data_IF_218033150675
#
_entry.id   IF_218033150675
#
_cell.length_a   1.000
_cell.length_b   1.000
_cell.length_c   1.000
_cell.angle_alpha   90.00
_cell.angle_beta   90.00
_cell.angle_gamma   90.00
#
_symmetry.space_group_name_H-M   'P 1'
#
loop_
_entity.id
_entity.type
_entity.pdbx_description
1 polymer ?
#
# COMPACT_ATOMS: atom_id res chain seq x y z
N UNK A 1 6.29 45.15 10.25
CA UNK A 1 7.52 45.19 9.71
C UNK A 1 8.07 43.57 10.33
N UNK A 2 8.29 42.67 9.21
CA UNK A 2 8.82 41.31 8.86
C UNK A 2 10.00 41.19 10.05
N UNK A 3 10.01 39.85 10.59
CA UNK A 3 11.07 39.07 10.34
C UNK A 3 10.45 37.55 11.22
N UNK A 4 10.71 36.64 10.29
CA UNK A 4 10.52 34.67 10.24
C UNK A 4 11.90 34.15 10.49
N UNK A 5 12.40 33.10 11.11
CA UNK A 5 13.48 32.68 11.49
C UNK A 5 12.89 31.61 11.78
N UNK A 6 13.31 30.14 11.00
CA UNK A 6 12.73 28.60 11.41
C UNK A 6 13.50 28.41 12.16
N UNK A 7 13.29 26.71 12.79
CA UNK A 7 14.04 25.88 12.97
C UNK A 7 13.45 24.59 14.45
N UNK A 8 13.07 23.97 13.81
CA UNK A 8 12.50 22.85 14.87
C UNK A 8 12.85 21.30 14.13
N UNK A 9 13.63 20.56 14.25
CA UNK A 9 14.35 19.38 14.36
C UNK A 9 15.40 18.94 15.44
N UNK A 10 14.50 18.50 16.59
CA UNK A 10 14.99 17.33 16.96
C UNK A 10 14.84 15.90 17.04
N UNK A 11 15.24 14.76 15.93
CA UNK A 11 15.24 13.33 16.86
C UNK A 11 16.70 13.67 17.33
N UNK A 12 16.56 13.54 18.47
CA UNK A 12 17.64 12.53 19.39
C UNK A 12 17.40 11.16 20.16
N UNK A 13 18.00 10.73 19.40
CA UNK A 13 18.24 8.53 19.74
C UNK A 13 18.81 8.70 21.04
N UNK A 14 18.32 8.62 22.11
CA UNK A 14 18.71 7.59 23.10
C UNK A 14 17.51 7.08 24.21
N UNK A 15 17.37 5.83 24.54
CA UNK A 15 17.15 5.19 25.70
C UNK A 15 15.53 5.18 25.81
N UNK A 16 14.76 4.31 25.50
CA UNK A 16 13.96 4.04 26.27
C UNK A 16 14.16 2.23 26.45
N UNK A 17 13.96 1.98 27.96
CA UNK A 17 14.17 0.63 28.36
C UNK A 17 12.07 0.64 28.09
N UNK A 18 12.00 -0.21 27.33
CA UNK A 18 10.15 -0.25 27.48
C UNK A 18 9.34 -1.13 28.00
N UNK A 19 9.18 -1.09 29.28
CA UNK A 19 8.08 -1.85 30.29
C UNK A 19 7.14 -2.20 29.32
N UNK A 20 6.29 -3.57 29.26
CA UNK A 20 5.46 -4.07 28.38
C UNK A 20 4.14 -3.46 28.35
N UNK A 21 3.94 -2.57 28.93
CA UNK A 21 2.61 -1.73 28.99
C UNK A 21 2.80 -0.63 28.14
N UNK A 22 4.07 -0.01 27.77
CA UNK A 22 4.16 1.09 27.16
C UNK A 22 4.21 0.82 25.66
N UNK A 23 4.95 -0.58 25.45
CA UNK A 23 4.73 -1.34 23.73
C UNK A 23 3.57 -0.94 23.34
N UNK A 24 2.37 -1.57 24.25
CA UNK A 24 1.26 -1.30 23.60
C UNK A 24 0.59 0.23 22.87
N UNK A 25 0.69 1.06 23.86
CA UNK A 25 0.60 2.57 23.47
C UNK A 25 1.27 2.97 22.32
N UNK A 26 2.23 2.52 22.61
CA UNK A 26 3.49 3.05 20.75
C UNK A 26 2.74 2.32 19.66
N UNK A 27 2.26 0.95 19.81
CA UNK A 27 1.54 0.32 18.74
C UNK A 27 0.22 1.39 18.28
N UNK A 28 -0.67 1.66 19.43
CA UNK A 28 -2.12 2.13 18.66
C UNK A 28 -1.64 3.51 18.72
N UNK A 29 -0.71 4.19 18.95
CA UNK A 29 -0.32 5.58 18.43
C UNK A 29 0.21 5.09 16.73
N UNK A 30 1.41 4.29 16.17
CA UNK A 30 1.89 4.23 15.35
C UNK A 30 0.82 3.26 14.11
N UNK A 31 -0.57 3.03 14.86
CA UNK A 31 -1.27 2.65 13.91
C UNK A 31 -1.80 3.66 13.83
N UNK A 32 -2.23 4.29 14.51
CA UNK A 32 -3.59 5.56 14.46
C UNK A 32 -2.57 6.47 13.43
N UNK A 33 -1.40 6.56 13.11
CA UNK A 33 -0.69 7.30 12.24
C UNK A 33 -0.54 6.46 10.75
N UNK A 34 -0.92 5.28 11.29
CA UNK A 34 -1.14 4.39 9.72
C UNK A 34 -2.33 4.50 8.86
N UNK A 35 -3.14 4.86 9.98
CA UNK A 35 -4.97 4.66 9.64
C UNK A 35 -5.39 6.20 8.72
N UNK A 36 -4.60 7.42 8.77
CA UNK A 36 -5.07 8.49 8.04
C UNK A 36 -5.57 8.36 6.17
N UNK A 37 -4.95 7.46 5.99
CA UNK A 37 -5.75 6.85 4.27
C UNK A 37 -6.22 5.80 4.65
N UNK A 38 -7.73 6.20 4.00
CA UNK A 38 -8.87 5.43 3.58
C UNK A 38 -8.67 4.38 2.40
N UNK A 39 -7.71 4.56 1.53
CA UNK A 39 -7.62 3.69 0.35
C UNK A 39 -6.55 2.21 0.71
N UNK A 40 -6.44 1.30 0.25
CA UNK A 40 -5.53 0.42 0.41
C UNK A 40 -4.95 0.03 -0.99
N UNK A 41 -3.82 -0.39 -1.34
CA UNK A 41 -3.39 -1.18 -2.84
C UNK A 41 -2.69 -2.41 -2.16
N UNK A 42 -3.43 -3.72 -2.52
CA UNK A 42 -2.62 -4.64 -2.07
C UNK A 42 -1.95 -5.30 -3.67
N UNK A 43 -0.38 -5.80 -3.73
CA UNK A 43 0.41 -6.17 -3.98
C UNK A 43 1.36 -7.29 -4.26
N UNK A 44 1.70 -8.29 -4.80
CA UNK A 44 2.54 -9.61 -4.72
C UNK A 44 3.88 -9.28 -3.88
N UNK A 45 4.49 -7.95 -4.96
CA UNK A 45 6.02 -8.19 -4.14
C UNK A 45 6.64 -6.95 -4.19
N UNK A 46 7.49 -6.55 -3.42
CA UNK A 46 8.31 -5.21 -3.01
C UNK A 46 8.82 -4.43 -4.19
N UNK A 47 8.76 -4.95 -5.35
CA UNK A 47 8.76 -4.04 -6.76
C UNK A 47 7.58 -3.72 -7.41
N UNK A 48 6.64 -4.00 -6.87
CA UNK A 48 5.64 -4.42 -7.28
C UNK A 48 4.94 -2.26 -6.74
N UNK A 49 5.25 -2.39 -5.16
CA UNK A 49 5.14 -1.49 -4.05
C UNK A 49 5.76 0.03 -4.57
N UNK A 50 7.44 -0.37 -4.70
CA UNK A 50 8.47 0.80 -5.11
C UNK A 50 8.32 1.08 -6.37
N UNK A 51 7.45 0.85 -7.13
CA UNK A 51 6.90 1.15 -8.93
C UNK A 51 5.42 1.98 -8.34
N UNK A 52 4.66 1.49 -7.77
CA UNK A 52 3.54 2.37 -7.10
C UNK A 52 4.21 3.82 -6.50
N UNK A 53 5.17 3.36 -5.54
CA UNK A 53 5.37 4.54 -4.81
C UNK A 53 6.04 5.93 -5.18
N UNK A 54 6.83 5.60 -6.81
CA UNK A 54 6.79 6.54 -7.12
C UNK A 54 6.25 7.15 -8.09
N UNK A 55 5.07 6.79 -8.86
CA UNK A 55 4.12 7.21 -9.85
C UNK A 55 2.82 8.05 -8.85
N UNK A 56 2.57 7.44 -7.96
CA UNK A 56 1.41 7.88 -7.03
C UNK A 56 1.42 9.03 -5.98
N UNK A 57 0.75 9.93 -6.32
CA UNK A 57 0.66 11.41 -5.30
C UNK A 57 -0.72 11.03 -4.60
N UNK A 58 -1.04 10.35 -4.62
CA UNK A 58 -2.46 9.98 -2.93
C UNK A 58 -2.04 9.39 -1.88
N UNK A 59 -2.33 9.80 -1.05
CA UNK A 59 -2.82 9.18 0.40
C UNK A 59 -3.01 7.75 0.27
N UNK A 60 -2.32 6.84 0.67
CA UNK A 60 -2.52 5.38 -0.06
C UNK A 60 -2.09 4.84 0.96
N UNK A 61 -2.40 3.37 1.53
CA UNK A 61 -0.77 2.36 2.30
C UNK A 61 -1.17 1.36 1.20
N UNK A 62 0.07 0.92 0.76
CA UNK A 62 0.97 -0.42 0.15
C UNK A 62 1.07 -1.56 0.75
N UNK A 63 0.05 -2.41 0.52
CA UNK A 63 0.62 -3.64 1.25
C UNK A 63 1.24 -4.72 0.50
N UNK A 64 2.09 -5.39 0.71
CA UNK A 64 3.07 -6.60 -0.13
C UNK A 64 2.50 -7.87 0.47
N UNK A 65 2.11 -9.20 -0.17
CA UNK A 65 1.84 -9.86 0.18
C UNK A 65 2.96 -11.13 0.25
N UNK A 66 4.22 -10.58 -0.05
CA UNK A 66 5.56 -11.36 -0.70
C UNK A 66 5.38 -12.92 -1.22
N UNK A 67 4.33 -12.88 -1.92
CA UNK A 67 4.05 -14.07 -2.86
C UNK A 67 2.90 -15.14 -2.22
N UNK A 68 2.51 -16.14 -2.35
CA UNK A 68 1.71 -16.94 -2.00
C UNK A 68 1.12 -16.55 -0.55
N UNK A 69 -0.55 -16.05 -0.20
CA UNK A 69 -0.65 -16.08 1.14
C UNK A 69 -1.72 -17.06 1.59
N UNK A 70 -0.92 -17.73 2.66
CA UNK A 70 -1.37 -18.91 3.82
C UNK A 70 -2.74 -18.42 4.46
N UNK A 71 -3.60 -18.84 4.53
CA UNK A 71 -4.75 -18.23 5.15
C UNK A 71 -4.60 -17.85 6.46
N UNK A 72 -4.23 -18.17 7.38
CA UNK A 72 -3.61 -17.41 8.70
C UNK A 72 -3.02 -16.13 8.05
N UNK A 73 -1.98 -15.96 7.54
CA UNK A 73 -1.38 -14.50 6.91
C UNK A 73 -2.27 -13.42 6.24
N UNK A 74 -3.23 -14.11 5.94
CA UNK A 74 -4.51 -13.25 4.99
C UNK A 74 -5.37 -12.79 6.28
N UNK A 75 -6.19 -13.35 7.19
CA UNK A 75 -6.45 -13.15 8.34
C UNK A 75 -5.61 -12.31 9.08
N UNK A 76 -4.49 -12.38 9.28
CA UNK A 76 -3.54 -11.38 9.98
C UNK A 76 -3.36 -10.18 9.36
N UNK A 77 -3.21 -9.72 7.88
CA UNK A 77 -3.60 -9.37 7.12
C UNK A 77 -4.89 -8.03 6.54
N UNK A 78 -5.91 -8.56 7.02
CA UNK A 78 -7.57 -8.18 7.00
C UNK A 78 -7.59 -7.06 8.16
N UNK A 79 -6.74 -8.06 9.77
CA UNK A 79 -7.07 -7.53 11.00
C UNK A 79 -5.86 -6.07 11.19
N UNK A 80 -4.77 -6.67 10.69
CA UNK A 80 -3.73 -5.81 10.60
C UNK A 80 -4.06 -3.99 10.28
N UNK A 81 -4.84 -3.90 8.65
CA UNK A 81 -4.92 -3.33 8.27
C UNK A 81 -6.43 -2.35 7.81
N UNK A 82 -7.36 -3.02 8.52
CA UNK A 82 -8.93 -2.88 8.98
C UNK A 82 -9.55 -2.68 7.28
N UNK A 83 -9.14 -3.83 6.47
CA UNK A 83 -9.96 -4.14 5.25
C UNK A 83 -11.17 -3.99 4.61
N UNK A 84 -11.61 -4.23 5.84
CA UNK A 84 -13.52 -4.42 5.54
C UNK A 84 -14.09 -2.67 5.62
N UNK A 85 -13.34 -2.29 6.28
CA UNK A 85 -13.55 -0.57 6.31
C UNK A 85 -12.61 0.33 5.48
N UNK A 86 -12.42 -0.17 4.55
CA UNK A 86 -11.02 0.94 3.33
C UNK A 86 -11.64 0.60 1.91
N UNK A 87 -11.12 1.44 1.29
CA UNK A 87 -11.50 1.18 0.17
C UNK A 87 -10.06 0.40 -0.78
N UNK A 88 -10.38 -0.55 -0.54
CA UNK A 88 -9.51 -1.93 -0.94
C UNK A 88 -9.23 -1.54 -2.57
N UNK A 89 -8.05 -1.95 -3.17
CA UNK A 89 -7.17 -2.32 -4.67
C UNK A 89 -6.89 -3.01 -4.58
N UNK A 90 -6.92 -3.97 -5.33
CA UNK A 90 -6.00 -5.15 -5.45
C UNK A 90 -5.12 -5.11 -7.16
N UNK A 91 -3.85 -5.06 -7.16
CA UNK A 91 -3.41 -4.97 -8.09
C UNK A 91 -1.81 -6.26 -8.16
N UNK A 92 -2.21 -7.30 -8.62
CA UNK A 92 -1.39 -8.68 -8.66
C UNK A 92 -0.86 -8.67 -9.70
N UNK A 93 -0.14 -9.49 -10.68
CA UNK A 93 0.71 -10.06 -11.53
C UNK A 93 -0.58 -11.12 -12.11
N UNK A 94 -0.62 -11.00 -13.58
CA UNK A 94 -0.74 -11.78 -14.68
C UNK A 94 -0.48 -12.69 -14.50
N UNK A 95 0.12 -13.60 -13.55
CA UNK A 95 1.05 -15.49 -13.78
C UNK A 95 0.39 -15.89 -12.83
N UNK A 96 0.65 -17.42 -12.90
CA UNK A 96 -0.32 -18.57 -12.27
C UNK A 96 -1.03 -17.98 -10.61
N UNK A 97 0.58 -17.17 -9.86
CA UNK A 97 0.87 -17.38 -8.72
C UNK A 97 -0.39 -15.96 -8.73
N UNK A 98 0.06 -14.84 -8.92
CA UNK A 98 -1.38 -14.11 -9.18
C UNK A 98 -2.43 -14.35 -9.31
N UNK A 99 -2.82 -14.81 -10.07
CA UNK A 99 -3.96 -15.24 -10.71
C UNK A 99 -4.79 -16.05 -9.28
N UNK A 100 -3.90 -16.90 -8.66
CA UNK A 100 -4.74 -17.48 -7.27
C UNK A 100 -4.42 -16.57 -6.42
N UNK A 101 -3.77 -15.62 -6.02
CA UNK A 101 -3.69 -14.94 -5.32
C UNK A 101 -4.89 -13.88 -5.23
N UNK A 102 -5.08 -13.72 -6.78
CA UNK A 102 -6.47 -12.60 -6.94
C UNK A 102 -7.81 -13.68 -6.41
N UNK A 103 -7.81 -14.47 -7.02
CA UNK A 103 -8.72 -15.75 -6.55
C UNK A 103 -9.27 -15.72 -5.13
N UNK A 104 -7.97 -15.69 -4.25
CA UNK A 104 -8.17 -15.79 -2.96
C UNK A 104 -8.89 -14.66 -2.31
N UNK A 105 -7.93 -13.38 -2.63
CA UNK A 105 -8.47 -12.18 -2.41
C UNK A 105 -10.17 -11.57 -2.37
N UNK A 106 -10.44 -12.12 -4.03
CA UNK A 106 -11.93 -11.70 -4.28
C UNK A 106 -13.02 -12.46 -3.34
N UNK A 107 -12.66 -14.00 -2.70
CA UNK A 107 -13.67 -14.32 -1.43
C UNK A 107 -13.39 -13.71 0.06
N UNK A 108 -12.59 -13.10 0.29
CA UNK A 108 -12.74 -12.80 1.39
C UNK A 108 -12.64 -10.89 1.65
N UNK A 109 -12.11 -10.36 0.55
CA UNK A 109 -12.75 -9.10 0.00
C UNK A 109 -13.88 -8.98 -1.17
N UNK A 110 -14.56 -9.33 -1.17
CA UNK A 110 -15.79 -9.16 -2.31
C UNK A 110 -15.96 -7.59 -2.82
N UNK A 111 -15.96 -6.75 -1.91
CA UNK A 111 -16.22 -5.12 -1.93
C UNK A 111 -14.91 -4.73 -2.81
N UNK A 112 -13.28 -5.41 -2.71
CA UNK A 112 -12.24 -5.03 -3.28
C UNK A 112 -12.28 -4.92 -4.62
N UNK A 113 -11.58 -3.26 -5.41
CA UNK A 113 -12.21 -3.36 -6.83
C UNK A 113 -10.51 -3.85 -7.29
N UNK A 114 -10.58 -4.36 -8.52
CA UNK A 114 -9.57 -5.20 -9.38
C UNK A 114 -9.11 -4.20 -10.23
N UNK A 115 -7.35 -3.88 -10.32
CA UNK A 115 -6.88 -3.21 -11.04
C UNK A 115 -6.03 -4.35 -11.55
N UNK A 116 -6.17 -3.91 -13.47
CA UNK A 116 -4.97 -4.96 -14.63
C UNK A 116 -4.46 -4.67 -15.09
N UNK A 117 -3.23 -5.00 -15.21
CA UNK A 117 -2.29 -4.31 -16.37
C UNK A 117 -2.17 -5.37 -17.66
N UNK A 118 -2.28 -5.18 -18.51
CA UNK A 118 -2.04 -5.87 -19.83
C UNK A 118 -1.23 -7.02 -19.53
N UNK A 119 -1.83 -8.19 -20.10
CA UNK A 119 -1.22 -9.51 -20.14
C UNK A 119 -0.08 -9.46 -20.61
N UNK A 120 0.73 -8.84 -21.29
CA UNK A 120 1.92 -8.97 -22.24
C UNK A 120 2.71 -8.33 -21.46
N UNK A 121 2.75 -7.59 -20.45
CA UNK A 121 4.05 -7.45 -19.34
C UNK A 121 4.01 -8.17 -18.33
N UNK A 122 3.09 -8.80 -18.08
CA UNK A 122 2.88 -10.09 -16.82
C UNK A 122 3.30 -10.03 -15.51
N UNK A 123 3.82 -9.61 -15.19
CA UNK A 123 4.42 -8.43 -14.28
C UNK A 123 4.16 -7.00 -13.91
N UNK A 124 3.47 -6.28 -12.47
CA UNK A 124 3.40 -5.02 -12.52
C UNK A 124 4.19 -4.53 -12.34
N UNK A 125 5.49 -4.72 -12.07
CA UNK A 125 7.24 -4.25 -11.74
C UNK A 125 7.56 -4.53 -13.41
N UNK A 126 7.20 -5.31 -14.54
CA UNK A 126 7.30 -5.12 -15.91
C UNK A 126 6.66 -4.27 -16.56
N UNK A 127 5.51 -3.62 -15.95
CA UNK A 127 4.85 -2.54 -16.42
C UNK A 127 5.40 -1.22 -16.64
N UNK A 128 5.49 -0.87 -18.25
CA UNK A 128 5.92 0.65 -17.80
C UNK A 128 5.27 1.43 -17.62
N UNK A 129 5.96 2.82 -16.76
CA UNK A 129 5.36 3.31 -15.82
C UNK A 129 4.21 4.35 -16.07
N UNK A 130 4.13 4.59 -17.43
CA UNK A 130 2.72 5.54 -17.81
C UNK A 130 1.97 4.38 -17.94
N UNK A 131 1.49 3.12 -18.53
CA UNK A 131 0.88 2.16 -18.59
C UNK A 131 0.31 1.90 -16.75
N UNK A 132 1.32 1.88 -16.18
CA UNK A 132 0.92 1.49 -14.54
C UNK A 132 0.35 3.12 -13.84
N UNK A 133 0.32 4.19 -14.22
CA UNK A 133 0.21 5.72 -13.98
C UNK A 133 -1.29 5.85 -14.61
N UNK A 134 -2.14 5.38 -15.81
CA UNK A 134 -2.92 5.37 -16.43
C UNK A 134 -4.18 4.31 -15.59
N UNK A 135 -3.61 3.21 -15.74
CA UNK A 135 -4.14 2.22 -14.54
C UNK A 135 -4.56 2.80 -13.53
N UNK A 136 -3.87 3.57 -12.45
CA UNK A 136 -3.88 4.07 -11.49
C UNK A 136 -4.91 5.42 -11.54
N UNK A 137 -4.83 6.15 -12.30
CA UNK A 137 -5.77 6.99 -12.38
C UNK A 137 -7.52 6.02 -13.03
N UNK A 138 -7.36 5.28 -13.90
CA UNK A 138 -8.68 4.41 -14.15
C UNK A 138 -9.38 4.11 -13.00
N UNK A 139 -8.51 3.90 -11.78
CA UNK A 139 -8.96 3.57 -10.59
C UNK A 139 -9.16 4.56 -9.55
N UNK A 140 -9.32 5.97 -10.06
CA UNK A 140 -9.32 6.90 -9.35
C UNK A 140 -8.00 7.47 -8.12
N UNK A 141 -7.06 7.59 -8.36
CA UNK A 141 -5.88 7.69 -7.72
C UNK A 141 -5.31 9.14 -8.33
N UNK A 142 -4.97 9.56 -7.92
CA UNK A 142 -3.70 10.74 -7.97
C UNK A 142 -2.61 10.21 -8.26
N UNK A 143 -1.75 10.71 -9.78
CA UNK A 143 -0.14 10.29 -9.89
C UNK A 143 0.46 11.57 -9.91
N UNK A 144 1.62 11.26 -10.28
CA UNK A 144 2.36 12.39 -10.61
C UNK A 144 2.78 12.48 -11.97
N UNK A 145 2.02 13.77 -12.57
CA UNK A 145 2.03 14.32 -13.79
C UNK A 145 3.23 13.81 -15.37
N UNK A 146 4.17 13.68 -14.41
CA UNK A 146 6.10 13.54 -14.60
C UNK A 146 5.37 12.04 -15.50
N UNK A 147 5.23 11.44 -15.21
CA UNK A 147 5.02 9.85 -15.73
C UNK A 147 3.75 9.63 -16.75
N UNK A 148 2.79 10.70 -16.96
CA UNK A 148 1.58 11.02 -17.90
C UNK A 148 2.73 11.17 -19.42
N UNK A 149 3.67 11.71 -19.35
CA UNK A 149 4.41 12.62 -20.53
C UNK A 149 4.65 11.14 -21.55
#
# INVERSE_FOLDING_TARGET
MMALSNGSHPYNTNQIVINKHVSCLHKECYAMMINESNKVIIVEGLSDKRQIEKIIDDKVIIVCTNGTLGVEKLDELLETYELDEKDVYILVDEDPSGMKLRKQLARELPHAEHIYVSSEYREVAATPMKVLANALIGARFTVNPTYLL
#
